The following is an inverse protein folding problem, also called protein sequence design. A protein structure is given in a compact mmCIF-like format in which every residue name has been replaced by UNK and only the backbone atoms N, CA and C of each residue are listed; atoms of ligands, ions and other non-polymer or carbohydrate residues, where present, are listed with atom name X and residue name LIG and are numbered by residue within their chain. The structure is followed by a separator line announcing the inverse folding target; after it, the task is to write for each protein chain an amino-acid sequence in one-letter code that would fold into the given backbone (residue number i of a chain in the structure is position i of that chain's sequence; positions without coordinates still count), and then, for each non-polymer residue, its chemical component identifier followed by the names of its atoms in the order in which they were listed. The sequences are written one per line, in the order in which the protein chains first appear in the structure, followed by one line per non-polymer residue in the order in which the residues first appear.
data_IF_208504479929
#
_entry.id   IF_208504479929
#
_cell.length_a   1.000
_cell.length_b   1.000
_cell.length_c   1.000
_cell.angle_alpha   90.00
_cell.angle_beta   90.00
_cell.angle_gamma   90.00
#
_symmetry.space_group_name_H-M   'P 1'
#
loop_
_entity.id
_entity.type
_entity.pdbx_description
1 polymer ?
#
# COMPACT_ATOMS: atom_id res chain seq x y z
N UNK A 1 20.52 -7.90 -4.97
CA UNK A 1 20.08 -6.62 -5.35
C UNK A 1 19.51 -6.06 -4.13
N UNK A 2 18.25 -6.15 -4.06
CA UNK A 2 17.38 -5.95 -2.99
C UNK A 2 17.89 -6.07 -1.53
N UNK A 3 18.47 -7.28 -1.64
CA UNK A 3 19.25 -7.60 0.27
C UNK A 3 20.14 -6.96 0.26
N UNK A 4 21.13 -5.95 -0.52
CA UNK A 4 21.93 -5.07 -0.28
C UNK A 4 21.83 -3.65 -0.52
N UNK A 5 20.86 -3.39 -1.33
CA UNK A 5 20.45 -2.07 -1.15
C UNK A 5 19.48 -1.31 -0.92
N UNK A 6 18.30 -2.57 -0.12
CA UNK A 6 17.15 -1.90 0.34
C UNK A 6 17.39 -2.44 2.12
N UNK A 7 18.59 -3.32 2.13
CA UNK A 7 19.08 -3.49 3.63
C UNK A 7 18.81 -2.24 4.63
N UNK A 8 18.48 -1.10 4.32
CA UNK A 8 18.38 0.01 5.82
C UNK A 8 16.74 0.41 5.63
N UNK A 9 16.09 0.67 4.90
CA UNK A 9 14.66 0.62 3.92
C UNK A 9 13.72 -0.67 4.69
N UNK A 10 14.46 -1.57 4.42
CA UNK A 10 13.93 -2.93 4.70
C UNK A 10 13.64 -3.22 6.47
N UNK A 11 15.02 -2.78 7.26
CA UNK A 11 15.56 -2.36 8.57
C UNK A 11 14.54 -1.40 9.91
N UNK A 12 14.24 -0.24 8.37
CA UNK A 12 13.85 0.73 8.71
C UNK A 12 12.10 0.32 8.93
N UNK A 13 11.72 -0.36 8.30
CA UNK A 13 10.24 -1.07 8.10
C UNK A 13 10.20 -1.99 8.82
N UNK A 14 10.76 -2.57 9.34
CA UNK A 14 11.06 -3.37 10.30
C UNK A 14 10.80 -2.98 11.66
N UNK A 15 11.63 -1.94 12.24
CA UNK A 15 11.60 -1.73 13.19
C UNK A 15 10.17 -1.17 13.61
N UNK A 16 9.45 0.19 12.49
CA UNK A 16 8.41 0.30 12.38
C UNK A 16 7.38 -0.49 12.77
N UNK A 17 7.17 -2.04 12.07
CA UNK A 17 6.02 -2.84 12.52
C UNK A 17 6.68 -3.72 13.76
N UNK A 18 7.45 -3.37 14.23
CA UNK A 18 7.87 -4.05 15.61
C UNK A 18 7.58 -2.64 16.36
N UNK A 19 7.60 -2.01 16.53
CA UNK A 19 7.29 -1.08 17.22
C UNK A 19 5.81 -0.74 17.07
N UNK A 20 5.08 -0.71 16.18
CA UNK A 20 3.23 -0.87 16.15
C UNK A 20 2.88 -1.67 16.85
N UNK A 21 3.50 -3.00 16.94
CA UNK A 21 2.72 -4.50 17.68
C UNK A 21 3.60 -4.03 19.19
N UNK A 22 4.58 -3.66 19.29
CA UNK A 22 4.56 -3.48 21.30
C UNK A 22 3.35 -2.69 21.42
N UNK A 23 3.52 -1.20 20.53
CA UNK A 23 2.34 -0.24 21.05
C UNK A 23 0.91 -0.78 20.81
N UNK A 24 0.47 -1.57 20.13
CA UNK A 24 -0.90 -2.30 20.17
C UNK A 24 -1.39 -1.95 19.09
N UNK A 25 -0.80 -1.24 18.24
CA UNK A 25 -1.26 -0.30 16.72
C UNK A 25 -1.47 -1.84 15.81
N UNK A 26 -2.28 -1.49 14.76
CA UNK A 26 -2.96 -1.91 13.84
C UNK A 26 -2.07 -1.95 12.82
N UNK A 27 -1.67 -2.87 11.91
CA UNK A 27 -0.88 -2.82 10.18
C UNK A 27 -1.87 -3.27 9.71
N UNK A 28 -1.67 -2.87 8.55
CA UNK A 28 -2.48 -2.49 7.26
C UNK A 28 -1.81 -2.89 5.83
N UNK A 29 -2.69 -3.75 5.02
CA UNK A 29 -1.89 -3.75 4.01
C UNK A 29 -2.67 -4.04 2.65
N UNK A 30 -2.68 -3.34 1.79
CA UNK A 30 -3.07 -3.01 0.34
C UNK A 30 -2.64 -2.84 -0.55
N UNK A 31 -2.91 -3.62 -1.79
CA UNK A 31 -2.28 -3.87 -3.40
C UNK A 31 -3.67 -3.79 -4.21
N UNK A 32 -3.67 -3.14 -5.20
CA UNK A 32 -4.57 -3.33 -6.42
C UNK A 32 -4.36 -4.82 -7.23
N UNK A 33 -5.50 -5.66 -7.83
CA UNK A 33 -5.52 -6.53 -8.43
C UNK A 33 -3.79 -7.76 -8.10
N UNK A 34 -3.17 -7.63 -9.24
CA UNK A 34 -2.08 -9.09 -8.73
C UNK A 34 -1.13 -8.01 -8.14
N UNK A 35 -0.98 -6.85 -7.48
CA UNK A 35 -0.70 -6.46 -6.00
C UNK A 35 -1.05 -6.80 -4.61
N UNK A 36 -2.61 -7.30 -4.85
CA UNK A 36 -3.21 -7.24 -3.74
C UNK A 36 -2.62 -8.89 -3.25
N UNK A 37 -2.23 -9.80 -4.04
CA UNK A 37 -1.65 -11.18 -3.81
C UNK A 37 -0.72 -10.67 -2.15
N UNK A 38 0.22 -9.71 -1.86
CA UNK A 38 0.71 -9.30 -1.14
C UNK A 38 -0.24 -9.47 0.81
N UNK A 39 -1.30 -8.76 0.22
CA UNK A 39 -2.37 -8.74 1.19
C UNK A 39 -2.84 -10.10 1.91
N UNK A 40 -3.01 -10.84 0.55
CA UNK A 40 -3.42 -12.28 0.78
C UNK A 40 -2.71 -12.86 1.50
N UNK A 41 -1.47 -12.86 1.38
CA UNK A 41 -0.33 -13.79 1.63
C UNK A 41 0.43 -12.91 3.40
N UNK A 42 -0.57 -11.95 3.35
CA UNK A 42 0.14 -11.07 4.84
C UNK A 42 -0.98 -12.08 5.95
N UNK A 43 -2.55 -11.92 5.04
CA UNK A 43 -3.79 -11.58 6.47
C UNK A 43 -3.76 -13.39 6.64
N UNK A 44 -4.23 -13.73 8.08
CA UNK A 44 -4.77 -15.27 8.36
C UNK A 44 -4.42 -16.39 7.71
N UNK A 45 -2.85 -16.15 7.42
CA UNK A 45 -2.15 -17.62 7.75
C UNK A 45 -1.47 -17.85 8.56
N UNK A 46 -1.55 -19.43 8.49
CA UNK A 46 -0.08 -20.21 9.64
C UNK A 46 0.96 -19.36 9.77
N UNK A 47 1.58 -18.88 10.74
CA UNK A 47 2.61 -18.69 11.08
C UNK A 47 2.94 -16.93 10.68
N UNK A 48 1.50 -16.03 10.26
CA UNK A 48 1.41 -14.69 9.99
C UNK A 48 0.97 -14.16 11.15
N UNK A 49 1.43 -12.68 11.66
CA UNK A 49 1.28 -12.32 12.37
C UNK A 49 -0.60 -11.84 12.74
N UNK A 50 -1.13 -11.64 13.56
CA UNK A 50 -2.70 -11.82 14.17
C UNK A 50 -2.66 -9.91 14.13
N UNK A 51 -1.52 -9.44 14.02
CA UNK A 51 -1.85 -7.77 13.81
C UNK A 51 -1.94 -7.24 12.35
N UNK A 52 -1.86 -7.97 11.30
CA UNK A 52 -2.00 -8.03 9.86
C UNK A 52 -3.43 -8.05 9.57
N UNK A 53 -3.81 -6.86 9.13
CA UNK A 53 -5.31 -6.33 8.59
C UNK A 53 -5.22 -6.00 7.09
N UNK A 54 -5.78 -7.01 5.95
CA UNK A 54 -5.56 -6.62 4.87
C UNK A 54 -6.97 -5.56 4.65
N UNK A 55 -6.91 -4.76 3.81
CA UNK A 55 -7.57 -4.10 2.79
C UNK A 55 -8.17 -4.73 1.82
N UNK A 56 -9.25 -5.48 1.41
CA UNK A 56 -9.59 -5.68 0.17
C UNK A 56 -10.67 -4.92 -0.63
N UNK A 57 -10.04 -4.10 -1.48
CA UNK A 57 -11.07 -3.25 -2.49
C UNK A 57 -11.40 -4.64 -3.91
N UNK A 58 -12.80 -4.86 -3.90
CA UNK A 58 -13.23 -5.89 -4.23
C UNK A 58 -13.58 -5.54 -5.88
N UNK A 59 -13.61 -4.04 -6.37
CA UNK A 59 -13.70 -3.61 -7.46
C UNK A 59 -12.29 -3.80 -8.42
N UNK A 60 -11.21 -3.72 -7.31
CA UNK A 60 -9.90 -4.31 -8.54
C UNK A 60 -9.84 -5.64 -7.95
N UNK A 61 -9.83 -6.86 -7.35
CA UNK A 61 -9.91 -7.82 -7.60
C UNK A 61 -9.71 -8.61 -8.90
N UNK A 62 -9.27 -9.59 -9.37
CA UNK A 62 -9.20 -10.25 -10.40
C UNK A 62 -10.42 -11.66 -10.85
N UNK A 63 -11.26 -11.65 -9.75
CA UNK A 63 -12.32 -12.38 -10.30
C UNK A 63 -13.63 -11.16 -11.12
N UNK A 64 -13.13 -10.59 -10.97
CA UNK A 64 -14.19 -9.16 -11.79
C UNK A 64 -14.20 -9.59 -13.73
N UNK A 65 -15.89 -9.12 -13.81
CA UNK A 65 -15.85 -9.86 -14.99
C UNK A 65 -16.49 -8.45 -15.54
N UNK A 66 -16.37 -7.71 -17.00
CA UNK A 66 -15.10 -7.93 -17.53
C UNK A 66 -13.45 -7.26 -16.50
N UNK A 67 -12.52 -8.23 -16.79
CA UNK A 67 -11.36 -7.64 -15.91
C UNK A 67 -10.87 -6.07 -16.23
N UNK A 68 -11.11 -5.61 -17.67
CA UNK A 68 -11.08 -4.10 -17.82
C UNK A 68 -11.70 -3.61 -17.04
N UNK A 69 -12.74 -3.62 -16.19
CA UNK A 69 -13.02 -3.06 -14.94
C UNK A 69 -12.02 -2.53 -13.98
N UNK A 70 -11.36 -3.45 -13.20
CA UNK A 70 -10.45 -3.42 -12.32
C UNK A 70 -9.52 -1.63 -12.93
N UNK A 71 -8.83 -2.14 -13.98
CA UNK A 71 -8.16 -0.73 -14.70
C UNK A 71 -9.02 0.38 -14.70
N UNK A 72 -10.27 0.06 -14.60
CA UNK A 72 -11.40 1.40 -14.44
C UNK A 72 -11.36 2.02 -13.02
N UNK A 73 -11.48 1.07 -12.49
CA UNK A 73 -11.42 1.37 -10.66
C UNK A 73 -10.49 2.06 -10.04
N UNK A 74 -9.01 1.42 -10.66
CA UNK A 74 -7.84 1.87 -10.16
C UNK A 74 -6.96 3.23 -10.61
N UNK A 75 -7.96 3.24 -11.45
CA UNK A 75 -7.97 5.14 -11.87
C UNK A 75 -9.33 6.05 -11.59
N UNK A 76 -10.27 5.27 -10.58
CA UNK A 76 -11.06 6.21 -10.62
C UNK A 76 -10.93 6.96 -9.03
N UNK A 77 -10.30 8.14 -8.90
CA UNK A 77 -10.12 9.16 -7.60
C UNK A 77 -11.29 9.38 -6.80
N UNK A 78 -11.20 8.83 -5.59
CA UNK A 78 -12.01 9.03 -4.61
C UNK A 78 -12.01 7.50 -4.30
N UNK A 79 -12.14 6.41 -4.99
CA UNK A 79 -12.02 5.66 -4.80
C UNK A 79 -11.24 4.71 -3.35
N UNK A 80 -9.63 4.81 -3.72
CA UNK A 80 -9.28 4.89 -2.44
C UNK A 80 -9.33 5.52 -1.47
N UNK A 81 -10.05 6.85 -0.94
CA UNK A 81 -10.72 7.57 -0.16
C UNK A 81 -11.90 6.96 0.53
N UNK A 82 -12.70 6.40 -0.39
CA UNK A 82 -14.09 5.16 -0.06
C UNK A 82 -13.59 4.64 0.79
N UNK A 83 -12.31 3.14 0.41
CA UNK A 83 -11.64 2.27 0.83
C UNK A 83 -11.26 2.69 2.01
N UNK A 84 -10.23 3.82 2.48
CA UNK A 84 -10.41 4.50 3.57
C UNK A 84 -11.12 4.42 5.19
N UNK A 85 -12.39 5.04 4.70
CA UNK A 85 -13.79 4.89 4.95
C UNK A 85 -14.22 3.25 5.83
N UNK A 86 -13.53 2.56 4.98
CA UNK A 86 -13.96 1.27 5.57
C UNK A 86 -12.80 0.52 6.89
N UNK A 87 -12.28 1.24 6.82
CA UNK A 87 -11.09 1.45 8.09
C UNK A 87 -10.98 2.16 9.34
N UNK A 88 -10.89 1.69 10.05
CA UNK A 88 -10.70 2.20 11.69
C UNK A 88 -9.60 3.17 11.81
N UNK A 89 -8.47 3.50 10.80
CA UNK A 89 -7.23 3.70 11.15
C UNK A 89 -7.06 5.04 12.29
N UNK A 90 -6.60 4.48 12.58
CA UNK A 90 -5.69 5.31 14.67
C UNK A 90 -4.47 5.93 14.09
N UNK A 91 -3.99 6.81 14.61
CA UNK A 91 -2.73 7.68 14.85
C UNK A 91 -1.88 6.41 15.16
N UNK A 92 -0.51 7.04 14.49
CA UNK A 92 0.34 5.84 14.79
C UNK A 92 0.35 4.52 14.33
N UNK A 93 -1.27 4.01 13.70
CA UNK A 93 -1.44 2.38 12.60
C UNK A 93 -0.05 2.84 11.72
N UNK A 94 0.05 1.41 11.00
CA UNK A 94 0.85 1.40 10.10
C UNK A 94 0.17 0.94 8.83
N UNK A 95 0.50 1.22 7.55
CA UNK A 95 -0.06 0.92 6.27
C UNK A 95 0.49 0.63 5.12
N UNK A 96 0.85 -0.92 4.59
CA UNK A 96 1.47 -1.05 3.92
C UNK A 96 0.94 -0.96 2.31
N UNK A 97 1.50 -0.33 1.46
CA UNK A 97 0.94 -0.52 0.26
C UNK A 97 2.19 -0.64 -0.81
N UNK A 98 1.13 -1.44 -1.91
CA UNK A 98 2.43 -2.37 -2.92
C UNK A 98 1.96 -1.58 -4.29
N UNK A 99 2.18 -1.30 -4.85
CA UNK A 99 2.01 -0.71 -6.37
C UNK A 99 3.21 -0.49 -7.31
N UNK A 100 3.52 -1.62 -8.07
CA UNK A 100 4.91 -1.30 -8.93
C UNK A 100 5.30 -0.22 -9.66
N UNK A 101 4.04 0.93 -10.21
CA UNK A 101 3.79 1.90 -10.54
C UNK A 101 3.75 3.24 -9.99
N UNK A 102 3.07 2.68 -8.85
CA UNK A 102 2.78 3.71 -7.70
C UNK A 102 2.04 4.72 -8.43
N UNK A 103 1.15 5.23 -9.62
CA UNK A 103 0.99 5.96 -10.51
C UNK A 103 -0.59 6.24 -10.20
N UNK A 104 -1.46 5.09 -9.85
CA UNK A 104 -2.66 5.37 -10.30
C UNK A 104 -3.47 5.92 -8.62
N UNK A 105 -4.67 6.99 -9.03
CA UNK A 105 -5.24 7.44 -8.15
C UNK A 105 -5.69 6.38 -6.70
N UNK A 106 -6.19 5.49 -6.65
CA UNK A 106 -6.43 4.36 -5.86
C UNK A 106 -5.12 4.95 -4.84
N UNK A 107 -4.26 3.79 -4.86
CA UNK A 107 -2.91 3.55 -3.80
C UNK A 107 -2.66 4.95 -3.63
N UNK A 108 -2.82 6.80 -4.12
CA UNK A 108 -2.68 7.53 -3.44
C UNK A 108 -3.53 8.35 -2.57
N UNK A 109 -4.72 8.48 -3.28
CA UNK A 109 -5.77 8.37 -2.64
C UNK A 109 -5.87 7.73 -0.90
N UNK A 110 -5.41 6.31 -0.63
CA UNK A 110 -6.10 5.73 0.44
C UNK A 110 -4.59 6.33 1.25
N UNK A 111 -2.99 6.10 0.72
CA UNK A 111 -2.06 6.86 1.45
C UNK A 111 -2.14 8.06 1.74
N UNK A 112 -2.95 9.43 1.02
CA UNK A 112 -2.88 10.42 1.85
C UNK A 112 -4.43 10.67 2.81
N UNK A 113 -5.60 9.69 2.82
CA UNK A 113 -6.22 9.57 3.49
C UNK A 113 -6.00 9.32 5.14
N UNK A 114 -4.89 7.80 4.73
CA UNK A 114 -4.41 7.44 5.91
C UNK A 114 -3.27 8.15 6.97
N UNK A 115 -2.56 9.08 5.85
CA UNK A 115 -1.63 10.14 6.42
C UNK A 115 -2.44 11.34 7.14
N UNK A 116 -3.93 11.69 6.96
CA UNK A 116 -4.35 12.57 7.03
C UNK A 116 -5.27 11.83 9.08
N UNK A 117 -4.69 10.65 9.04
CA UNK A 117 -5.22 9.94 10.45
C UNK A 117 -3.83 9.71 11.23
N UNK A 118 -2.81 10.70 11.06
CA UNK A 118 -1.29 9.75 11.49
C UNK A 118 -0.94 9.06 11.14
N UNK A 119 -1.33 8.07 10.29
CA UNK A 119 -0.92 6.34 9.79
C UNK A 119 0.29 6.78 9.09
N UNK A 120 1.07 5.78 9.69
CA UNK A 120 2.42 5.43 8.88
C UNK A 120 2.93 4.82 7.60
N UNK A 121 2.78 5.44 6.93
CA UNK A 121 2.83 4.36 5.05
C UNK A 121 4.29 3.98 4.80
N UNK A 122 4.11 2.34 4.77
CA UNK A 122 5.35 1.80 3.99
C UNK A 122 5.55 1.12 2.74
N UNK A 123 5.73 1.69 1.71
CA UNK A 123 5.91 1.20 0.09
C UNK A 123 6.24 0.24 -0.08
N UNK A 124 5.54 -1.05 -0.93
CA UNK A 124 6.58 -1.52 -1.53
C UNK A 124 6.80 -1.27 -3.52
N UNK A 125 7.40 -1.29 -3.92
CA UNK A 125 6.98 -0.16 -5.60
C UNK A 125 8.62 -0.22 -6.24
N UNK A 126 8.63 0.04 -7.83
CA UNK A 126 9.52 -0.14 -8.68
C UNK A 126 9.74 1.37 -8.16
N UNK A 127 10.92 1.90 -8.06
CA UNK A 127 10.92 3.16 -7.78
C UNK A 127 11.27 3.71 -9.23
N UNK A 128 12.73 3.18 -10.01
CA UNK A 128 13.00 3.53 -11.67
C UNK A 128 11.61 3.61 -12.39
N UNK A 129 10.98 2.79 -12.08
CA UNK A 129 9.76 2.63 -13.22
C UNK A 129 8.79 3.66 -12.77
N UNK A 130 8.56 3.85 -11.53
CA UNK A 130 7.61 4.87 -11.01
C UNK A 130 8.10 6.52 -11.36
N UNK A 131 9.58 6.55 -11.49
CA UNK A 131 10.03 7.46 -11.79
C UNK A 131 9.98 7.86 -13.40
N UNK A 132 9.59 6.73 -14.34
CA UNK A 132 9.67 7.17 -15.86
C UNK A 132 8.24 7.45 -15.76
N UNK A 133 7.07 7.24 -15.24
CA UNK A 133 5.60 7.67 -15.46
C UNK A 133 5.50 8.34 -14.83
N UNK A 134 4.01 9.11 -15.25
CA UNK A 134 3.50 10.45 -14.86
C UNK A 134 2.15 9.86 -13.44
N UNK A 135 2.56 10.70 -12.83
CA UNK A 135 1.32 10.43 -12.40
C UNK A 135 -0.38 10.62 -12.80
N UNK A 136 -1.31 9.49 -12.80
CA UNK A 136 -2.77 9.86 -12.75
C UNK A 136 -3.66 10.61 -11.84
N UNK A 137 -2.94 10.87 -10.58
CA UNK A 137 -4.07 11.26 -9.59
C UNK A 137 -3.70 12.58 -9.20
N UNK A 138 -4.76 13.39 -9.71
CA UNK A 138 -5.04 14.91 -9.49
C UNK A 138 -3.44 15.91 -8.80
N UNK A 139 -3.33 15.39 -7.66
CA UNK A 139 -2.63 15.77 -7.14
C UNK A 139 -0.79 15.92 -7.64
N UNK A 140 -0.66 14.92 -8.96
CA UNK A 140 0.89 14.81 -9.79
C UNK A 140 1.59 14.08 -8.87
N UNK A 141 1.57 13.33 -7.85
CA UNK A 141 1.96 12.66 -6.60
C UNK A 141 1.68 11.08 -7.05
N UNK A 142 3.38 10.60 -6.78
CA UNK A 142 3.40 9.01 -6.96
C UNK A 142 3.07 8.48 -5.61
N UNK A 143 3.37 6.86 -4.91
CA UNK A 143 2.95 6.16 -4.44
C UNK A 143 4.27 6.68 -3.18
N UNK A 144 5.96 6.56 -3.90
CA UNK A 144 6.88 6.58 -3.43
C UNK A 144 7.20 8.16 -2.78
N UNK A 145 5.87 9.21 -3.07
CA UNK A 145 6.39 10.92 -2.76
C UNK A 145 5.11 10.53 -1.83
N UNK A 146 4.69 10.35 -1.33
CA UNK A 146 3.42 10.45 -0.21
C UNK A 146 4.29 8.82 0.90
N UNK A 147 4.78 8.06 0.58
CA UNK A 147 5.52 6.98 1.69
C UNK A 147 6.16 7.84 2.70
N UNK A 148 6.58 7.39 4.03
CA UNK A 148 7.34 7.65 5.13
C UNK A 148 8.76 6.93 4.97
N UNK A 149 8.20 5.55 4.22
CA UNK A 149 9.34 4.75 4.02
C UNK A 149 9.10 4.08 2.52
N UNK A 150 9.85 3.78 1.72
CA UNK A 150 9.53 2.87 0.69
C UNK A 150 11.09 1.47 0.16
N UNK A 151 10.09 0.61 -0.09
CA UNK A 151 11.64 -0.35 -0.36
C UNK A 151 10.93 -0.52 -2.02
N UNK A 152 12.39 -0.59 -3.06
CA UNK A 152 12.33 -0.60 -4.10
C UNK A 152 12.31 -2.44 -4.25
N UNK A 153 12.06 -2.69 -5.48
CA UNK A 153 11.92 -3.99 -6.07
C UNK A 153 12.71 -4.29 -6.99
N UNK A 154 13.18 -3.08 -7.56
CA UNK A 154 13.65 -3.26 -8.91
C UNK A 154 13.37 -3.88 -10.04
N UNK A 155 12.51 -4.34 -10.14
CA UNK A 155 11.68 -5.22 -11.13
C UNK A 155 11.90 -6.33 -11.13
#
# INVERSE_FOLDING_TARGET
MVEKEEKKSIKEASDVLTQANLQKRSVYIFGASHAGILAEEMYYRAGGMMTSNAIFGREVMLDRSPITFTSQMERLEGYGTNLAKTVSFKNQDVLILHSVSGRNPIIIDLALAAKAKGVKIISLTNVQYSRSVTSRHSSGKRLFEVSDIFNDNHG
#
